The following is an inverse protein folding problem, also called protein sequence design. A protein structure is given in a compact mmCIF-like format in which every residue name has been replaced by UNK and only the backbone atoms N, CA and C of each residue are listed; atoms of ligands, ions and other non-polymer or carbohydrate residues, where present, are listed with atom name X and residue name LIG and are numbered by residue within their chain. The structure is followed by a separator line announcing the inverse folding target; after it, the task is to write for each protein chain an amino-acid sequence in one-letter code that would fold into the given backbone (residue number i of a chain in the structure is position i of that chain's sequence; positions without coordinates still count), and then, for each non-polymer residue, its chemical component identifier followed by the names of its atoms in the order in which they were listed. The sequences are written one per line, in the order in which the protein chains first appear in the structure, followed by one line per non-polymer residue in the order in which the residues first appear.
data_IF_955221816865
#
_entry.id   IF_955221816865
#
_cell.length_a   1.000
_cell.length_b   1.000
_cell.length_c   1.000
_cell.angle_alpha   90.00
_cell.angle_beta   90.00
_cell.angle_gamma   90.00
#
_symmetry.space_group_name_H-M   'P 1'
#
loop_
_entity.id
_entity.type
_entity.pdbx_description
1 polymer ?
#
# COMPACT_ATOMS: atom_id res chain seq x y z
N UNK A 1 -11.07 -14.05 15.51
CA UNK A 1 -9.94 -12.78 15.55
C UNK A 1 -9.71 -12.20 14.26
N UNK A 2 -10.42 -10.75 13.92
CA UNK A 2 -9.96 -10.28 12.81
C UNK A 2 -8.02 -10.22 13.07
N UNK A 3 -7.50 -10.70 12.48
CA UNK A 3 -5.89 -10.53 12.34
C UNK A 3 -5.47 -9.40 11.43
N UNK A 4 -4.62 -8.06 12.18
CA UNK A 4 -4.23 -7.23 11.78
C UNK A 4 -4.00 -6.60 10.60
N UNK A 5 -3.90 -8.42 10.10
CA UNK A 5 -3.64 -8.27 8.07
C UNK A 5 -4.45 -7.73 7.65
N UNK A 6 -5.61 -8.27 7.76
CA UNK A 6 -7.34 -7.90 7.09
C UNK A 6 -7.49 -6.18 7.53
N UNK A 7 -7.38 -5.45 8.84
CA UNK A 7 -7.18 -3.97 8.89
C UNK A 7 -6.29 -3.38 7.77
N UNK A 8 -5.27 -3.48 7.54
CA UNK A 8 -3.83 -2.91 6.87
C UNK A 8 -4.58 -3.05 5.05
N UNK A 9 -5.09 -4.24 4.94
CA UNK A 9 -5.47 -4.35 3.47
C UNK A 9 -6.65 -3.96 3.43
N UNK A 10 -7.73 -3.81 4.13
CA UNK A 10 -8.63 -2.76 3.85
C UNK A 10 -8.17 -1.07 3.84
N UNK A 11 -7.46 -0.46 4.59
CA UNK A 11 -6.78 0.67 4.57
C UNK A 11 -6.38 0.80 3.44
N UNK A 12 -5.33 0.11 2.99
CA UNK A 12 -4.45 0.09 1.32
C UNK A 12 -5.73 0.04 0.82
N UNK A 13 -6.77 -0.76 0.87
CA UNK A 13 -7.42 -0.84 -0.33
C UNK A 13 -8.58 0.53 -0.57
N UNK A 14 -9.01 1.13 0.41
CA UNK A 14 -9.63 2.73 0.43
C UNK A 14 -8.21 3.75 0.03
N UNK A 15 -7.10 3.41 0.10
CA UNK A 15 -6.39 4.63 -0.14
C UNK A 15 -5.86 4.20 -1.89
N UNK A 16 -6.02 2.61 -2.13
CA UNK A 16 -6.00 2.15 -3.91
C UNK A 16 -7.15 2.88 -4.45
N UNK A 17 -8.38 3.12 -3.74
CA UNK A 17 -9.52 3.48 -4.49
C UNK A 17 -9.58 5.40 -4.52
N UNK A 18 -8.93 5.90 -3.79
CA UNK A 18 -8.49 7.47 -3.68
C UNK A 18 -7.49 7.27 -5.29
N UNK A 19 -6.74 6.88 -5.10
CA UNK A 19 -5.30 7.24 -6.00
C UNK A 19 -6.41 6.67 -7.54
N UNK A 20 -7.10 5.85 -7.62
CA UNK A 20 -7.43 5.98 -8.76
C UNK A 20 -8.65 6.89 -9.59
N UNK A 21 -9.17 7.41 -8.29
CA UNK A 21 -9.99 8.63 -8.44
C UNK A 21 -8.64 9.85 -8.97
N UNK A 22 -8.13 10.22 -8.34
CA UNK A 22 -6.85 10.70 -8.84
C UNK A 22 -6.48 10.37 -10.56
N UNK A 23 -6.22 9.54 -10.79
CA UNK A 23 -5.80 9.06 -12.04
C UNK A 23 -7.01 9.22 -12.84
N UNK A 24 -8.47 9.53 -12.91
CA UNK A 24 -9.16 9.74 -13.37
C UNK A 24 -8.96 11.46 -13.79
N UNK A 25 -8.61 12.26 -13.23
CA UNK A 25 -7.95 13.58 -13.28
C UNK A 25 -7.11 13.79 -14.16
N UNK A 26 -5.93 13.27 -13.93
CA UNK A 26 -4.88 13.52 -14.84
C UNK A 26 -4.63 12.68 -16.49
N UNK A 27 -4.00 13.73 -17.19
CA UNK A 27 -3.73 13.19 -18.95
C UNK A 27 -2.70 11.25 -18.56
N UNK A 28 -3.65 11.01 -19.56
CA UNK A 28 -3.16 9.23 -19.59
C UNK A 28 -1.61 9.07 -19.78
N UNK A 29 -0.98 10.61 -20.50
CA UNK A 29 0.32 10.56 -21.17
C UNK A 29 1.33 10.59 -19.96
N UNK A 30 0.87 11.09 -18.93
CA UNK A 30 0.98 11.37 -18.16
C UNK A 30 2.18 10.83 -17.27
N UNK A 31 3.61 11.11 -16.58
CA UNK A 31 4.84 10.47 -15.93
C UNK A 31 3.63 10.45 -14.45
N UNK A 32 3.16 10.90 -13.92
CA UNK A 32 2.83 11.09 -12.72
C UNK A 32 1.26 9.97 -12.84
N UNK A 33 0.15 9.86 -14.15
CA UNK A 33 -0.23 8.62 -14.29
C UNK A 33 0.56 7.52 -13.93
N UNK A 34 1.29 7.41 -14.83
CA UNK A 34 1.88 6.04 -15.05
C UNK A 34 2.80 5.53 -13.47
N UNK A 35 2.96 6.52 -12.69
CA UNK A 35 3.25 6.05 -11.69
C UNK A 35 2.93 5.76 -10.33
N UNK A 36 1.37 6.23 -10.63
CA UNK A 36 0.65 5.55 -9.58
C UNK A 36 -0.58 4.36 -10.32
N UNK A 37 0.16 4.18 -11.57
CA UNK A 37 -0.42 2.66 -11.88
C UNK A 37 0.90 1.81 -11.59
N UNK A 38 2.23 1.83 -11.58
CA UNK A 38 2.87 1.37 -10.66
C UNK A 38 2.64 0.76 -9.54
N UNK A 39 2.11 2.03 -8.60
CA UNK A 39 1.57 1.45 -6.99
C UNK A 39 0.60 1.04 -7.28
N UNK A 40 -0.52 1.10 -8.11
CA UNK A 40 -1.89 0.06 -8.55
C UNK A 40 -1.62 -0.92 -8.45
N UNK A 41 -0.22 -1.26 -9.38
CA UNK A 41 0.36 -2.66 -9.85
C UNK A 41 0.63 -3.52 -8.39
N UNK A 42 1.60 -2.47 -7.70
CA UNK A 42 2.46 -3.00 -6.20
C UNK A 42 1.15 -3.66 -5.48
N UNK A 43 0.00 -2.44 -4.98
CA UNK A 43 -1.17 -2.79 -4.49
C UNK A 43 -2.02 -4.28 -4.62
N UNK A 44 -2.67 -4.35 -5.98
CA UNK A 44 -2.24 -5.66 -6.46
C UNK A 44 -1.88 -6.93 -5.90
N UNK A 45 -0.58 -6.83 -6.66
CA UNK A 45 0.00 -8.65 -5.80
C UNK A 45 0.09 -8.26 -4.47
N UNK A 46 -0.28 -7.13 -3.66
CA UNK A 46 -0.24 -7.33 -2.28
C UNK A 46 -1.15 -8.19 -1.75
N UNK A 47 -2.23 -7.44 -2.31
CA UNK A 47 -3.51 -7.98 -2.28
C UNK A 47 -3.60 -9.54 -3.05
N UNK A 48 -3.57 -9.35 -3.86
CA UNK A 48 -3.52 -11.08 -4.69
C UNK A 48 -2.74 -12.40 -3.31
N UNK A 49 -1.55 -11.65 -2.98
CA UNK A 49 -0.88 -12.22 -1.88
C UNK A 49 -1.27 -12.62 -0.87
N UNK A 50 -2.36 -11.62 -0.24
CA UNK A 50 -3.69 -11.71 0.76
C UNK A 50 -4.50 -12.70 0.65
N UNK A 51 -4.81 -12.54 -0.62
CA UNK A 51 -6.48 -13.76 -1.56
C UNK A 51 -5.57 -15.29 -1.36
N UNK A 52 -4.51 -15.67 -1.79
CA UNK A 52 -3.76 -16.55 -1.87
C UNK A 52 -3.16 -17.54 -0.65
N UNK A 53 -3.06 -16.63 0.51
CA UNK A 53 -2.77 -16.85 1.73
C UNK A 53 -3.90 -17.25 2.31
N UNK A 54 -5.25 -16.49 1.90
CA UNK A 54 -6.56 -17.24 2.84
C UNK A 54 -7.58 -18.12 2.14
N UNK A 55 -7.09 -18.41 0.93
CA UNK A 55 -7.44 -19.61 0.04
C UNK A 55 -6.87 -20.75 0.32
N UNK A 56 -5.41 -20.57 0.89
CA UNK A 56 -5.03 -22.00 1.15
C UNK A 56 -5.00 -22.61 2.33
N UNK A 57 -5.27 -21.35 3.70
CA UNK A 57 -5.67 -21.24 4.99
C UNK A 57 -6.95 -22.15 5.59
N UNK A 58 -8.01 -21.76 4.17
CA UNK A 58 -9.24 -22.02 4.25
C UNK A 58 -9.86 -23.79 4.40
N UNK A 59 -10.10 -24.19 5.43
CA UNK A 59 -10.58 -25.65 5.60
C UNK A 59 -11.90 -25.97 4.37
N UNK A 60 -12.59 -24.85 4.56
CA UNK A 60 -13.68 -25.65 3.19
C UNK A 60 -13.42 -24.52 2.28
N UNK A 61 -12.46 -25.07 1.26
CA UNK A 61 -11.83 -23.70 -0.06
C UNK A 61 -13.12 -23.54 -1.00
N UNK A 62 -13.92 -24.40 -1.38
CA UNK A 62 -15.10 -23.99 -2.16
C UNK A 62 -16.12 -22.72 -1.93
N UNK A 63 -16.54 -23.31 -0.42
CA UNK A 63 -17.26 -22.52 0.29
C UNK A 63 -16.89 -21.04 0.63
N UNK A 64 -15.58 -20.79 0.86
CA UNK A 64 -15.37 -19.60 0.82
C UNK A 64 -14.73 -18.69 -0.39
N UNK A 65 -14.33 -19.93 -1.82
CA UNK A 65 -14.48 -19.31 -2.69
C UNK A 65 -15.93 -18.57 -3.33
N UNK A 66 -16.79 -19.36 -3.00
CA UNK A 66 -18.63 -19.03 -3.73
C UNK A 66 -19.08 -18.08 -2.73
N UNK A 67 -18.46 -17.83 -1.40
CA UNK A 67 -18.98 -16.90 -0.19
C UNK A 67 -18.49 -15.79 -0.55
N UNK A 68 -17.10 -15.74 -0.88
CA UNK A 68 -16.42 -14.39 -0.70
C UNK A 68 -15.10 -14.34 -1.45
N UNK A 69 -14.62 -15.35 -1.42
CA UNK A 69 -12.90 -15.42 -2.35
C UNK A 69 -13.25 -15.04 -3.67
N UNK A 70 -14.68 -15.41 -4.21
CA UNK A 70 -14.52 -14.75 -5.90
C UNK A 70 -14.42 -13.03 -6.13
N UNK A 71 -14.64 -12.43 -4.71
CA UNK A 71 -14.29 -11.03 -4.87
C UNK A 71 -12.74 -10.59 -4.78
N UNK A 72 -12.64 -11.30 -3.18
CA UNK A 72 -11.16 -11.19 -3.13
C UNK A 72 -10.28 -11.14 -4.49
N UNK A 73 -10.32 -12.26 -5.66
CA UNK A 73 -9.84 -12.59 -6.25
C UNK A 73 -10.07 -11.68 -7.49
N UNK A 74 -11.27 -11.23 -7.83
CA UNK A 74 -11.35 -9.77 -8.69
C UNK A 74 -10.76 -8.96 -8.05
N UNK A 75 -10.80 -8.53 -7.36
CA UNK A 75 -10.07 -7.30 -6.71
C UNK A 75 -8.72 -7.02 -6.52
N UNK A 76 -8.25 -8.28 -6.76
CA UNK A 76 -6.50 -8.42 -6.74
C UNK A 76 -5.98 -8.24 -8.43
N UNK A 77 -7.08 -8.69 -9.18
CA UNK A 77 -6.21 -8.32 -10.92
C UNK A 77 -5.85 -6.74 -10.96
N UNK A 78 -4.60 -6.80 -11.57
CA UNK A 78 -4.60 -5.14 -12.14
C UNK A 78 -4.97 -4.89 -12.89
N UNK A 79 -5.35 -3.72 -13.36
CA UNK A 79 -5.66 -3.18 -14.33
C UNK A 79 -4.42 -3.05 -15.25
N UNK A 80 -4.42 -3.84 -16.01
CA UNK A 80 -3.13 -3.59 -17.31
C UNK A 80 -3.79 -3.18 -18.38
N UNK A 81 -3.34 -1.93 -18.94
CA UNK A 81 -3.80 -0.36 -19.58
C UNK A 81 -3.94 -1.00 -21.04
N UNK A 82 -3.60 -2.26 -21.34
CA UNK A 82 -3.15 -2.54 -23.07
C UNK A 82 -4.12 -2.90 -23.54
N UNK A 83 -5.21 -3.63 -22.72
CA UNK A 83 -6.51 -4.13 -22.83
C UNK A 83 -8.00 -3.05 -22.93
N UNK A 84 -8.43 -2.58 -24.42
CA UNK A 84 -9.36 -1.33 -24.85
C UNK A 84 -10.89 -2.12 -23.75
N UNK A 85 -10.90 -3.14 -23.33
CA UNK A 85 -12.37 -3.64 -22.36
C UNK A 85 -11.81 -3.12 -20.67
N UNK A 86 -10.88 -3.29 -20.89
CA UNK A 86 -10.68 -3.04 -19.43
C UNK A 86 -11.16 -2.07 -18.47
N UNK A 87 -11.59 -0.90 -19.32
CA UNK A 87 -13.13 0.40 -18.93
C UNK A 87 -14.07 -0.28 -18.29
N UNK A 88 -14.72 -1.36 -18.16
CA UNK A 88 -15.31 -2.52 -17.34
C UNK A 88 -15.20 -3.29 -16.45
N UNK A 89 -13.96 -3.61 -16.22
CA UNK A 89 -13.20 -3.75 -15.24
C UNK A 89 -13.15 -2.95 -14.11
N UNK A 90 -13.50 -1.08 -14.30
CA UNK A 90 -13.21 -0.64 -13.27
C UNK A 90 -14.43 -0.52 -12.49
N UNK A 91 -15.12 -0.76 -12.77
CA UNK A 91 -16.92 -1.12 -12.05
C UNK A 91 -16.60 -2.31 -10.88
N UNK A 92 -15.61 -3.20 -11.24
CA UNK A 92 -15.74 -4.45 -10.44
C UNK A 92 -14.82 -3.75 -9.29
N UNK A 93 -13.90 -2.69 -9.15
CA UNK A 93 -13.66 -1.89 -8.21
C UNK A 93 -14.89 -1.04 -7.44
N UNK A 94 -15.71 -0.46 -7.74
CA UNK A 94 -16.97 -0.14 -6.92
C UNK A 94 -17.55 -1.26 -5.77
N UNK A 95 -17.49 -2.83 -5.95
CA UNK A 95 -18.09 -3.35 -5.62
C UNK A 95 -16.89 -3.98 -4.30
N UNK A 96 -15.57 -3.36 -4.46
CA UNK A 96 -14.69 -3.17 -3.69
C UNK A 96 -15.20 -2.29 -2.24
N UNK A 97 -15.44 -1.40 -2.31
CA UNK A 97 -16.28 -0.55 -1.22
C UNK A 97 -17.06 -0.78 -0.19
N UNK A 98 -17.90 -2.05 -0.87
CA UNK A 98 -18.43 -3.08 0.20
C UNK A 98 -17.87 -3.72 0.80
N UNK A 99 -16.72 -4.33 0.33
CA UNK A 99 -15.61 -5.01 1.30
C UNK A 99 -14.79 -3.83 2.53
N UNK A 100 -14.37 -3.22 1.91
CA UNK A 100 -13.60 -1.69 2.53
C UNK A 100 -15.24 -1.04 3.68
N UNK A 101 -15.77 -1.44 3.68
CA UNK A 101 -17.11 -0.64 4.25
C UNK A 101 -17.38 -1.91 5.72
N UNK A 102 -17.76 -3.37 5.20
CA UNK A 102 -18.02 -4.36 6.24
C UNK A 102 -16.32 -4.45 7.36
N UNK A 103 -15.31 -4.63 6.47
CA UNK A 103 -14.05 -4.58 7.49
C UNK A 103 -13.97 -3.59 8.33
N UNK A 104 -14.17 -2.40 8.11
CA UNK A 104 -14.34 -0.71 8.92
C UNK A 104 -15.53 -1.23 10.31
N UNK A 105 -16.54 -1.91 9.74
CA UNK A 105 -17.53 -2.55 10.83
C UNK A 105 -17.03 -3.45 12.21
N UNK A 106 -16.18 -4.75 11.24
CA UNK A 106 -15.88 -5.04 11.86
C UNK A 106 -14.63 -5.13 12.93
N UNK A 107 -14.07 -3.90 12.65
CA UNK A 107 -13.10 -2.96 13.49
C UNK A 107 -13.34 -2.35 14.48
N UNK A 108 -14.25 -2.33 14.84
CA UNK A 108 -14.91 -1.38 15.94
C UNK A 108 -15.12 -2.42 17.11
N UNK A 109 -14.92 -3.44 16.83
CA UNK A 109 -14.39 -4.94 18.40
C UNK A 109 -13.27 -5.20 18.64
N UNK A 110 -12.06 -4.89 18.24
CA UNK A 110 -10.62 -5.74 18.77
C UNK A 110 -9.50 -5.36 18.75
N UNK A 111 -8.56 -5.18 19.58
CA UNK A 111 -7.13 -5.29 20.23
C UNK A 111 -6.72 -3.21 19.79
N UNK A 112 -6.31 -2.94 20.71
CA UNK A 112 -5.30 -1.59 20.56
C UNK A 112 -4.54 -1.85 20.23
N UNK A 113 -3.39 -2.72 20.68
CA UNK A 113 -2.13 -2.60 20.49
C UNK A 113 -1.57 -3.02 18.97
N UNK A 114 -1.97 -4.29 18.24
CA UNK A 114 -2.25 -4.72 17.24
C UNK A 114 -2.78 -4.27 16.19
N UNK A 115 -3.20 -3.11 16.34
CA UNK A 115 -3.55 -2.10 15.25
C UNK A 115 -2.55 -0.78 15.37
N UNK A 116 -1.97 -0.61 16.06
CA UNK A 116 -1.04 0.27 16.13
C UNK A 116 0.04 0.00 15.02
N UNK A 117 0.67 -0.91 15.13
CA UNK A 117 1.90 -1.25 13.90
C UNK A 117 1.08 -1.39 12.25
N UNK A 118 -0.08 -2.04 12.66
CA UNK A 118 -0.91 -2.08 11.21
C UNK A 118 -0.69 -0.76 10.66
N UNK A 119 -1.38 0.50 11.40
CA UNK A 119 -1.75 2.02 11.21
C UNK A 119 0.00 2.41 10.23
N UNK A 120 0.87 2.04 11.31
CA UNK A 120 1.64 3.17 11.21
C UNK A 120 2.49 2.00 9.59
N UNK A 121 2.59 0.79 9.74
CA UNK A 121 2.76 0.30 8.04
C UNK A 121 1.72 1.05 6.85
N UNK A 122 0.39 1.48 7.17
CA UNK A 122 -0.30 1.82 6.32
C UNK A 122 -0.23 3.42 5.97
N UNK A 123 0.42 4.25 6.78
CA UNK A 123 0.76 5.43 7.20
C UNK A 123 1.89 5.52 6.27
N UNK A 124 2.84 4.31 6.27
CA UNK A 124 4.03 4.88 6.00
C UNK A 124 4.17 4.75 4.73
N UNK A 125 3.46 3.71 3.57
CA UNK A 125 3.40 3.39 2.44
C UNK A 125 1.99 4.18 1.76
N UNK A 126 1.32 5.34 2.45
CA UNK A 126 0.54 6.17 2.07
C UNK A 126 1.15 7.18 2.12
N UNK A 127 2.19 7.90 3.02
CA UNK A 127 3.15 8.80 2.67
C UNK A 127 4.08 8.52 1.52
N UNK A 128 4.62 7.53 1.72
CA UNK A 128 5.65 7.04 0.17
C UNK A 128 4.52 7.34 -0.99
N UNK A 129 3.95 6.85 -1.14
CA UNK A 129 3.39 7.11 -2.53
C UNK A 129 2.56 8.73 -2.96
N UNK A 130 2.56 9.60 -1.89
CA UNK A 130 1.88 10.88 -1.54
C UNK A 130 3.22 11.25 -2.07
N UNK A 131 4.02 11.33 -1.54
CA UNK A 131 5.30 12.59 -1.29
C UNK A 131 6.39 11.72 -2.77
N UNK A 132 6.28 10.45 -3.75
CA UNK A 132 6.52 10.24 -4.65
C UNK A 132 5.89 10.96 -5.67
N UNK A 133 4.71 10.68 -5.65
CA UNK A 133 3.26 11.69 -6.46
C UNK A 133 3.88 13.34 -6.67
N UNK A 134 3.86 13.96 -5.52
CA UNK A 134 4.04 15.39 -5.75
C UNK A 134 5.58 15.88 -5.78
N UNK A 135 6.32 14.60 -5.43
CA UNK A 135 7.57 15.44 -6.11
C UNK A 135 7.96 14.65 -6.83
N UNK A 136 7.57 14.01 -8.00
CA UNK A 136 7.69 13.81 -9.41
C UNK A 136 7.34 14.85 -9.94
N UNK A 137 5.88 15.22 -9.46
CA UNK A 137 4.84 17.08 -10.19
C UNK A 137 5.64 18.14 -10.15
N UNK A 138 5.97 18.37 -8.73
CA UNK A 138 6.78 19.80 -8.72
C UNK A 138 8.76 19.71 -9.29
N UNK A 139 9.16 18.49 -9.49
CA UNK A 139 10.20 18.32 -9.91
C UNK A 139 10.61 17.82 -11.28
N UNK A 140 9.71 17.20 -11.97
CA UNK A 140 9.50 17.18 -13.60
C UNK A 140 10.03 18.05 -14.58
N UNK A 141 9.93 19.64 -13.95
CA UNK A 141 10.09 20.63 -14.86
C UNK A 141 11.42 21.51 -14.62
N UNK A 142 11.69 21.10 -13.25
CA UNK A 142 13.12 21.85 -12.26
C UNK A 142 14.12 21.32 -12.09
N UNK A 143 14.41 19.82 -11.74
CA UNK A 143 15.56 18.54 -11.01
C UNK A 143 15.28 17.64 -12.13
N UNK A 144 15.97 16.54 -11.49
CA UNK A 144 16.57 15.33 -12.00
C UNK A 144 15.72 14.39 -11.99
N UNK A 145 14.59 14.08 -10.82
CA UNK A 145 13.14 13.43 -11.39
C UNK A 145 12.16 13.76 -12.25
N UNK A 146 12.19 13.17 -13.45
CA UNK A 146 11.34 13.64 -14.40
C UNK A 146 10.72 12.99 -14.82
N UNK A 147 11.28 11.06 -14.38
CA UNK A 147 10.02 9.94 -14.97
C UNK A 147 9.22 9.58 -13.95
N UNK A 148 8.72 8.52 -13.65
CA UNK A 148 8.07 7.60 -12.94
C UNK A 148 9.17 6.40 -12.34
N UNK A 149 9.65 6.17 -12.75
CA UNK A 149 11.04 4.78 -12.52
C UNK A 149 12.01 5.93 -12.18
N UNK A 150 11.97 7.48 -11.88
CA UNK A 150 13.41 8.09 -11.15
C UNK A 150 13.09 8.37 -9.75
N UNK A 151 11.16 8.78 -9.77
CA UNK A 151 10.55 9.05 -8.43
C UNK A 151 10.48 7.71 -7.58
N UNK A 152 9.78 6.48 -8.49
CA UNK A 152 10.12 5.38 -7.72
C UNK A 152 11.58 4.94 -7.17
N UNK A 153 12.37 5.07 -7.88
CA UNK A 153 13.73 4.73 -7.43
C UNK A 153 14.00 5.80 -6.61
N UNK A 154 14.47 6.98 -6.53
CA UNK A 154 14.27 7.75 -4.88
C UNK A 154 13.47 7.52 -4.30
N UNK A 155 12.62 7.36 -4.06
CA UNK A 155 11.44 7.37 -3.01
C UNK A 155 12.36 5.98 -2.43
N UNK A 156 11.99 4.42 -2.91
CA UNK A 156 12.73 3.10 -2.61
C UNK A 156 14.08 3.78 -1.83
N UNK A 157 14.61 4.12 -2.56
CA UNK A 157 15.86 4.65 -1.74
C UNK A 157 16.12 5.38 -0.54
N UNK A 158 15.06 6.49 -0.43
CA UNK A 158 15.25 7.61 0.26
C UNK A 158 14.65 6.80 1.17
N UNK A 159 12.84 6.45 1.55
CA UNK A 159 12.56 5.93 2.71
C UNK A 159 13.45 5.12 3.25
N UNK A 160 14.12 4.01 2.51
CA UNK A 160 14.89 2.99 3.24
C UNK A 160 16.79 3.39 3.79
N UNK A 161 16.20 5.37 3.66
CA UNK A 161 17.44 5.40 4.59
C UNK A 161 19.21 5.24 3.55
N UNK A 162 18.88 4.33 2.60
CA UNK A 162 20.09 4.10 1.70
C UNK A 162 20.80 5.51 1.12
N UNK A 163 19.88 6.05 0.53
CA UNK A 163 20.02 7.54 -0.23
C UNK A 163 21.38 7.42 -0.84
N UNK A 164 21.56 6.84 -2.00
CA UNK A 164 22.29 7.16 -3.29
C UNK A 164 22.89 8.33 -3.40
N UNK A 165 21.94 8.96 -3.65
CA UNK A 165 22.06 10.90 -4.20
C UNK A 165 22.04 10.88 -5.69
N UNK A 166 21.70 9.99 -7.00
CA UNK A 166 21.52 9.77 -7.76
C UNK A 166 20.12 10.63 -8.16
N UNK A 167 19.16 10.69 -7.52
CA UNK A 167 18.12 11.42 -7.41
C UNK A 167 17.92 12.33 -6.46
N UNK A 168 17.35 13.34 -6.51
CA UNK A 168 16.69 14.39 -5.27
C UNK A 168 16.31 15.53 -5.71
N UNK A 169 15.10 16.10 -4.60
CA UNK A 169 14.64 16.92 -5.04
C UNK A 169 15.25 18.64 -4.91
N UNK A 170 15.16 19.35 -5.94
CA UNK A 170 15.75 20.71 -5.73
C UNK A 170 15.08 22.02 -5.01
N UNK A 171 13.56 22.00 -5.32
CA UNK A 171 12.61 22.50 -4.98
C UNK A 171 12.16 22.63 -3.71
N UNK A 172 11.55 23.82 -3.40
CA UNK A 172 11.56 24.14 -1.37
C UNK A 172 10.21 23.13 -1.55
N UNK A 173 9.77 23.04 -2.30
CA UNK A 173 7.89 21.99 -1.87
C UNK A 173 8.83 20.42 -1.85
N UNK A 174 9.75 19.98 -3.29
CA UNK A 174 10.27 18.72 -2.78
C UNK A 174 10.96 18.62 -2.10
N UNK A 175 12.17 19.57 -1.48
CA UNK A 175 12.95 19.24 -0.44
C UNK A 175 11.80 18.93 1.36
N UNK A 176 10.62 20.08 1.15
CA UNK A 176 10.00 19.74 2.50
C UNK A 176 8.76 17.85 2.48
N UNK A 177 8.53 17.92 1.41
CA UNK A 177 7.98 16.62 1.22
C UNK A 177 9.09 15.77 1.34
N UNK A 178 10.82 15.61 1.18
CA UNK A 178 11.64 14.85 0.88
C UNK A 178 11.63 14.53 2.89
N UNK A 179 11.89 15.84 3.32
CA UNK A 179 11.96 15.87 5.54
C UNK A 179 10.55 14.70 5.76
N UNK A 180 9.50 14.75 4.64
CA UNK A 180 8.46 14.34 5.66
C UNK A 180 8.67 12.45 6.12
N UNK A 181 8.90 12.69 4.54
CA UNK A 181 9.42 11.08 3.72
C UNK A 181 10.51 10.50 4.92
N UNK A 182 11.64 11.24 4.96
CA UNK A 182 12.78 10.76 5.79
C UNK A 182 12.27 10.61 7.39
N UNK A 183 11.55 11.43 7.72
CA UNK A 183 11.08 10.99 9.45
C UNK A 183 10.17 9.46 9.19
N UNK A 184 9.37 9.52 8.24
CA UNK A 184 8.32 8.65 8.21
C UNK A 184 8.81 7.49 8.32
N UNK A 185 10.05 7.40 7.16
CA UNK A 185 10.80 6.08 7.25
C UNK A 185 11.23 6.22 8.38
N UNK A 186 12.20 6.58 9.06
CA UNK A 186 12.78 6.23 10.22
C UNK A 186 11.82 6.00 10.94
N UNK A 187 10.53 6.25 11.27
CA UNK A 187 9.54 5.83 12.24
C UNK A 187 9.06 4.87 11.96
N UNK A 188 9.30 4.38 10.75
CA UNK A 188 8.49 2.96 10.12
C UNK A 188 9.54 1.96 10.25
N UNK A 189 10.61 1.96 10.13
CA UNK A 189 12.26 0.80 10.42
C UNK A 189 11.45 0.76 12.43
N UNK A 190 11.79 1.98 12.66
CA UNK A 190 11.70 1.56 14.23
C UNK A 190 10.61 0.87 15.08
N UNK A 191 9.45 0.92 13.82
CA UNK A 191 8.25 0.47 14.47
C UNK A 191 8.30 -1.08 14.31
N UNK A 192 8.76 -1.81 13.06
CA UNK A 192 9.23 -2.76 12.08
C UNK A 192 9.85 -3.90 13.48
N UNK A 193 11.04 -3.39 13.62
CA UNK A 193 12.40 -3.63 14.82
C UNK A 193 11.05 -3.98 15.94
N UNK A 194 10.67 -2.83 16.29
CA UNK A 194 9.91 -3.33 18.04
C UNK A 194 9.01 -4.47 17.54
N UNK A 195 7.98 -4.58 16.75
CA UNK A 195 6.69 -5.54 16.65
C UNK A 195 8.15 -7.16 16.70
N UNK A 196 9.15 -7.10 15.80
CA UNK A 196 9.77 -8.15 15.77
C UNK A 196 10.38 -8.44 16.77
N UNK A 197 10.99 -7.44 17.65
CA UNK A 197 11.48 -8.14 18.83
C UNK A 197 10.53 -8.34 20.37
N UNK A 198 9.21 -7.27 20.09
CA UNK A 198 7.99 -7.89 21.11
C UNK A 198 7.61 -9.71 20.75
N UNK A 199 7.68 -9.70 19.18
CA UNK A 199 6.92 -11.49 19.11
C UNK A 199 8.01 -12.45 19.44
N UNK A 200 9.58 -12.26 19.22
CA UNK A 200 10.95 -12.74 20.01
C UNK A 200 10.18 -12.88 21.63
N UNK A 201 10.79 -12.00 22.32
CA UNK A 201 10.23 -11.99 23.58
C UNK A 201 9.22 -13.00 24.03
N UNK A 202 7.66 -12.51 23.65
CA UNK A 202 6.72 -13.08 23.42
C UNK A 202 6.96 -15.15 23.13
N UNK A 203 7.66 -15.22 22.57
CA UNK A 203 7.88 -16.69 21.79
C UNK A 203 9.19 -17.33 22.94
N UNK A 204 9.81 -16.74 23.62
CA UNK A 204 10.87 -16.51 24.66
C UNK A 204 10.41 -16.68 26.42
N UNK A 205 9.31 -16.05 26.21
CA UNK A 205 8.83 -16.49 27.42
C UNK A 205 7.55 -17.80 27.64
N UNK A 206 6.97 -17.79 26.40
CA UNK A 206 6.38 -19.20 26.50
C UNK A 206 6.88 -20.69 26.29
N UNK A 207 8.55 -20.66 26.20
CA UNK A 207 9.63 -21.21 26.37
C UNK A 207 9.99 -21.65 27.56
N UNK A 208 10.07 -20.94 28.35
CA UNK A 208 10.60 -20.49 29.47
C UNK A 208 9.27 -21.61 30.33
N UNK A 209 7.80 -21.37 30.37
CA UNK A 209 6.87 -21.49 31.04
C UNK A 209 6.55 -23.22 30.51
N UNK A 210 7.64 -23.58 29.96
CA UNK A 210 7.04 -25.13 29.75
C UNK A 210 8.53 -25.99 29.93
#
# INVERSE_FOLDING_TARGET
MLSVNKLIVAALSLFSIALLTMTFFLPEESEVNKLLHYYDFGLCVVFFYDFLKQFINSDQKLKYFFTYGWLDLLSSIPVIAEFRYVRIFRIFRVLRIIQSFRMLVKFISSNRVASLYGLIIFMAVTIMIITSTLVLYFEKDSGNIKTAEDALWWNYVTITTVGYGDFYPVTSIGKLLSGILILTGIASFGAVISYITGRVDTIKEKGKNR
#
